data_IF_403395321298
#
_entry.id   IF_403395321298
#
_cell.length_a   1.000
_cell.length_b   1.000
_cell.length_c   1.000
_cell.angle_alpha   90.00
_cell.angle_beta   90.00
_cell.angle_gamma   90.00
#
_symmetry.space_group_name_H-M   'P 1'
#
loop_
_entity.id
_entity.type
_entity.pdbx_description
1 polymer ?
#
# COMPACT_ATOMS: atom_id res chain seq x y z
N UNK A 1 -9.13 -16.70 -2.62
CA UNK A 1 -8.78 -16.66 -1.49
C UNK A 1 -7.24 -16.24 -1.75
N UNK A 2 -6.97 -14.59 -0.81
CA UNK A 2 -5.59 -13.73 -1.90
C UNK A 2 -4.59 -14.72 -0.49
N UNK A 3 -3.53 -15.15 -1.56
CA UNK A 3 -2.46 -16.04 -0.62
C UNK A 3 -2.38 -14.81 0.56
N UNK A 4 -1.86 -15.60 1.44
CA UNK A 4 -1.33 -14.98 2.75
C UNK A 4 -0.03 -13.91 2.81
N UNK A 5 -0.56 -12.41 2.63
CA UNK A 5 0.60 -11.70 2.23
C UNK A 5 1.27 -11.31 3.96
N UNK A 6 2.54 -11.86 4.19
CA UNK A 6 3.27 -11.74 5.21
C UNK A 6 3.37 -10.44 5.73
N UNK A 7 3.80 -9.36 4.76
CA UNK A 7 4.05 -8.27 5.32
C UNK A 7 2.66 -7.54 4.01
N UNK A 8 2.09 -6.28 4.51
CA UNK A 8 1.21 -5.48 4.28
C UNK A 8 2.27 -4.28 2.67
N UNK A 9 1.65 -4.42 1.77
CA UNK A 9 2.27 -3.79 0.48
C UNK A 9 2.14 -1.97 0.68
N UNK A 10 1.54 -1.55 1.70
CA UNK A 10 1.16 -0.24 1.88
C UNK A 10 0.97 0.10 3.55
N UNK A 11 2.01 0.49 4.13
CA UNK A 11 1.68 1.28 5.89
C UNK A 11 1.44 2.93 5.94
N UNK A 12 0.56 3.00 6.65
CA UNK A 12 0.34 4.25 7.02
C UNK A 12 0.49 4.14 8.70
N UNK A 13 0.92 5.38 9.24
CA UNK A 13 1.29 5.50 10.56
C UNK A 13 1.28 6.97 10.77
N UNK A 14 0.23 7.15 11.67
CA UNK A 14 -0.29 8.27 12.21
C UNK A 14 0.23 8.57 13.43
N UNK A 15 0.64 9.96 13.41
CA UNK A 15 1.34 10.14 14.71
C UNK A 15 0.39 11.14 15.57
N UNK A 16 0.46 11.24 16.91
CA UNK A 16 0.20 12.03 17.71
C UNK A 16 0.13 13.55 18.13
N UNK A 17 0.98 14.01 17.25
CA UNK A 17 2.03 15.37 17.29
C UNK A 17 2.85 15.41 18.24
N UNK A 18 3.76 15.98 18.08
CA UNK A 18 5.19 16.22 18.82
C UNK A 18 5.45 18.05 18.94
N UNK A 19 5.80 18.53 20.26
CA UNK A 19 6.46 20.10 20.17
C UNK A 19 7.87 19.87 19.27
N UNK A 20 7.90 20.94 19.12
CA UNK A 20 9.47 21.21 18.53
C UNK A 20 10.78 21.56 19.51
N UNK A 21 12.01 20.96 19.26
CA UNK A 21 12.80 20.68 20.15
C UNK A 21 12.84 22.28 21.30
N UNK A 22 13.15 23.08 19.98
CA UNK A 22 13.32 24.66 20.78
C UNK A 22 12.00 25.26 21.64
N UNK A 23 10.89 24.26 21.61
CA UNK A 23 9.71 24.78 22.65
C UNK A 23 9.75 24.00 23.89
N UNK A 24 10.53 22.90 24.07
CA UNK A 24 10.92 22.42 25.35
C UNK A 24 11.05 23.02 26.51
N UNK A 25 10.97 23.56 27.14
CA UNK A 25 11.43 24.52 27.90
C UNK A 25 12.69 23.34 28.78
N UNK A 26 14.23 24.40 28.75
CA UNK A 26 15.14 23.58 29.23
C UNK A 26 14.83 23.49 30.41
N UNK A 27 14.76 22.59 31.47
CA UNK A 27 14.49 22.24 32.50
C UNK A 27 15.80 23.05 33.05
N UNK A 28 16.10 24.28 33.87
CA UNK A 28 17.50 24.32 34.68
C UNK A 28 17.57 23.06 35.65
N UNK A 29 18.59 22.69 34.99
CA UNK A 29 19.50 21.74 35.76
C UNK A 29 19.15 21.96 37.69
N UNK A 30 18.15 22.05 38.07
CA UNK A 30 17.89 22.41 39.63
C UNK A 30 18.02 20.89 40.21
N UNK A 31 19.17 21.14 40.81
CA UNK A 31 19.85 19.83 41.56
C UNK A 31 18.67 19.17 43.14
N UNK A 32 17.73 18.75 42.40
CA UNK A 32 16.70 18.46 43.27
C UNK A 32 16.77 17.45 43.71
N UNK A 33 17.06 15.98 44.89
CA UNK A 33 17.26 14.84 44.87
C UNK A 33 15.91 14.05 43.98
N UNK A 34 14.84 14.73 44.52
CA UNK A 34 13.63 13.89 44.07
C UNK A 34 13.40 14.35 42.64
N UNK A 35 14.34 15.04 41.86
CA UNK A 35 14.41 14.93 40.48
C UNK A 35 14.96 14.07 39.93
N UNK A 36 15.96 13.42 40.08
CA UNK A 36 17.05 11.95 39.54
C UNK A 36 16.86 10.77 40.15
N UNK A 37 15.37 10.58 40.72
CA UNK A 37 14.80 9.43 41.67
C UNK A 37 14.75 8.49 40.09
N UNK A 38 14.98 7.13 40.22
CA UNK A 38 14.54 6.22 39.90
C UNK A 38 13.34 5.96 38.57
N UNK A 39 12.76 6.59 39.62
CA UNK A 39 10.83 6.99 38.41
C UNK A 39 11.96 8.14 37.44
N UNK A 40 11.49 9.01 37.75
CA UNK A 40 12.40 9.87 36.64
C UNK A 40 12.99 9.84 35.07
N UNK A 41 14.17 8.86 35.91
CA UNK A 41 15.06 8.34 35.10
C UNK A 41 14.62 7.27 33.90
N UNK A 42 13.33 6.31 34.54
CA UNK A 42 12.37 5.56 33.82
C UNK A 42 11.96 5.81 33.13
N UNK A 43 10.54 7.28 33.25
CA UNK A 43 9.61 7.95 32.26
C UNK A 43 10.52 8.76 31.37
N UNK A 44 11.76 9.45 31.67
CA UNK A 44 12.91 10.27 30.93
C UNK A 44 13.09 9.31 29.98
N UNK A 45 13.63 7.44 30.35
CA UNK A 45 13.84 6.50 29.03
C UNK A 45 12.59 5.97 28.38
N UNK A 46 11.35 5.89 29.41
CA UNK A 46 10.44 5.81 28.48
C UNK A 46 9.74 6.69 27.41
N UNK A 47 9.75 7.90 27.95
CA UNK A 47 9.48 8.52 26.52
C UNK A 47 10.81 9.33 25.31
N UNK A 48 12.39 8.69 25.67
CA UNK A 48 12.90 8.51 24.73
C UNK A 48 12.33 7.28 24.05
N UNK A 49 12.58 6.07 24.63
CA UNK A 49 12.05 4.82 23.96
C UNK A 49 11.00 4.49 22.63
N UNK A 50 10.05 5.34 23.49
CA UNK A 50 8.55 5.28 22.45
C UNK A 50 8.62 6.73 21.97
N UNK A 51 9.56 8.10 21.82
CA UNK A 51 9.54 8.96 21.41
C UNK A 51 9.55 8.99 19.93
N UNK A 52 7.90 9.30 19.60
CA UNK A 52 7.68 9.26 17.67
C UNK A 52 8.92 8.86 16.77
N UNK A 53 9.83 9.45 16.67
CA UNK A 53 11.69 9.71 16.25
C UNK A 53 12.08 8.28 16.14
N UNK A 54 12.22 7.91 16.88
CA UNK A 54 12.92 6.56 17.20
C UNK A 54 12.36 5.39 16.99
N UNK A 55 11.39 5.35 17.87
CA UNK A 55 10.20 4.14 17.12
C UNK A 55 9.69 4.20 15.33
N UNK A 56 10.08 5.44 14.56
CA UNK A 56 9.83 5.38 13.29
C UNK A 56 11.26 5.13 12.18
N UNK A 57 12.55 5.45 12.94
CA UNK A 57 14.14 4.77 12.43
C UNK A 57 13.99 3.42 12.77
N UNK A 58 13.62 2.82 13.90
CA UNK A 58 13.59 1.74 13.98
C UNK A 58 12.85 0.43 13.21
N UNK A 59 11.91 0.66 12.72
CA UNK A 59 10.80 0.89 12.48
C UNK A 59 11.06 0.50 10.26
N UNK A 60 11.61 1.84 10.31
CA UNK A 60 11.94 1.90 8.64
C UNK A 60 13.45 0.55 8.28
N UNK A 61 14.67 0.86 9.61
CA UNK A 61 15.57 -0.05 9.33
C UNK A 61 14.90 -1.61 8.99
N UNK A 62 13.94 -1.91 9.52
CA UNK A 62 13.78 -3.65 9.38
C UNK A 62 13.02 -3.48 7.96
N UNK A 63 12.74 -2.41 7.24
CA UNK A 63 12.30 -2.54 5.89
C UNK A 63 12.81 -2.15 5.01
N UNK A 64 14.13 -2.12 4.95
CA UNK A 64 15.06 -1.78 3.86
C UNK A 64 14.84 -2.19 2.43
N UNK A 65 13.82 -3.43 1.94
CA UNK A 65 13.55 -3.54 0.57
C UNK A 65 12.07 -3.10 0.10
N UNK A 66 11.28 -2.02 1.16
CA UNK A 66 10.39 -1.64 0.75
C UNK A 66 10.19 0.04 1.30
N UNK A 67 11.02 0.95 1.49
CA UNK A 67 11.00 1.86 1.74
C UNK A 67 9.71 2.91 1.20
N UNK A 68 9.52 2.93 -0.24
CA UNK A 68 8.58 3.18 -1.06
C UNK A 68 7.07 3.55 -0.43
N UNK A 69 6.76 2.76 0.22
CA UNK A 69 5.28 2.64 0.68
C UNK A 69 4.98 2.53 2.25
N UNK A 70 5.92 2.84 3.01
CA UNK A 70 5.42 3.26 4.22
C UNK A 70 5.45 4.98 4.35
N UNK A 71 3.96 5.44 5.08
CA UNK A 71 3.69 6.60 5.19
C UNK A 71 3.59 7.23 6.25
N UNK A 72 4.76 8.26 6.76
CA UNK A 72 3.72 8.77 8.18
C UNK A 72 3.31 9.75 8.07
N UNK A 73 2.27 10.17 9.08
CA UNK A 73 1.70 11.81 9.15
C UNK A 73 1.83 11.95 10.72
N UNK A 74 2.20 13.03 10.66
CA UNK A 74 2.97 13.24 12.22
C UNK A 74 2.82 15.30 11.81
N UNK A 75 2.22 15.80 13.09
CA UNK A 75 2.11 17.13 13.25
C UNK A 75 3.64 17.74 14.28
N UNK A 76 3.72 19.00 14.16
CA UNK A 76 4.79 19.99 15.25
C UNK A 76 3.55 20.46 15.44
N UNK A 77 3.14 20.93 16.66
CA UNK A 77 2.59 21.83 17.74
C UNK A 77 3.74 23.30 18.30
N UNK A 78 2.72 24.19 17.94
CA UNK A 78 3.30 25.38 18.05
C UNK A 78 3.29 25.58 19.62
N UNK A 79 4.13 25.01 20.57
CA UNK A 79 3.96 25.07 21.65
C UNK A 79 4.37 23.83 22.85
N UNK A 80 4.40 23.83 24.10
CA UNK A 80 3.81 22.26 24.58
C UNK A 80 3.29 21.50 24.21
N UNK A 81 3.17 20.09 24.61
CA UNK A 81 2.14 19.26 24.23
C UNK A 81 0.80 19.32 25.42
N UNK A 82 -0.29 19.28 24.41
CA UNK A 82 -1.51 19.66 25.11
C UNK A 82 -1.33 18.10 26.28
N UNK A 83 -2.37 18.70 27.57
CA UNK A 83 -2.31 17.40 28.21
C UNK A 83 -3.57 16.64 27.92
N UNK A 84 -3.71 15.43 28.25
CA UNK A 84 -4.03 13.45 27.16
C UNK A 84 -5.78 14.08 27.97
N UNK A 85 -6.09 14.92 28.57
CA UNK A 85 -7.59 15.35 29.40
C UNK A 85 -7.81 16.60 28.50
N UNK A 86 -7.31 17.83 27.96
CA UNK A 86 -7.42 18.99 27.46
C UNK A 86 -8.67 18.78 26.35
N UNK A 87 -9.50 18.95 26.53
CA UNK A 87 -10.45 18.39 25.51
C UNK A 87 -10.96 19.88 24.80
N UNK A 88 -10.81 21.08 25.98
CA UNK A 88 -10.62 22.19 25.20
C UNK A 88 -9.93 22.52 23.93
N UNK A 89 -8.41 22.12 24.02
CA UNK A 89 -7.90 22.14 22.45
C UNK A 89 -8.19 21.30 21.38
N UNK A 90 -9.18 20.53 21.29
CA UNK A 90 -9.52 19.56 20.40
C UNK A 90 -9.74 20.32 19.16
N UNK A 91 -10.47 20.98 19.09
CA UNK A 91 -11.24 21.96 18.06
C UNK A 91 -9.76 22.43 17.56
N UNK A 92 -8.93 23.63 17.70
CA UNK A 92 -7.90 24.17 17.90
C UNK A 92 -6.63 22.82 17.01
N UNK A 93 -6.62 21.57 17.64
CA UNK A 93 -5.61 20.43 17.39
C UNK A 93 -5.83 19.91 15.84
N UNK A 94 -7.44 19.54 15.87
CA UNK A 94 -8.04 19.36 14.65
C UNK A 94 -7.67 20.20 13.17
N UNK A 95 -7.77 21.68 13.76
CA UNK A 95 -7.73 22.29 12.34
C UNK A 95 -6.41 22.19 11.84
N UNK A 96 -5.04 22.70 13.23
CA UNK A 96 -3.82 22.20 13.27
C UNK A 96 -3.50 20.79 12.19
N UNK A 97 -3.79 19.72 12.43
CA UNK A 97 -3.32 18.68 11.87
C UNK A 97 -4.58 18.71 10.78
N UNK A 98 -5.42 19.21 9.88
CA UNK A 98 -5.89 19.29 8.62
C UNK A 98 -5.35 20.33 7.82
N UNK A 99 -4.42 21.17 8.92
CA UNK A 99 -3.92 22.52 7.67
C UNK A 99 -2.34 21.90 7.31
N UNK A 100 -1.49 20.62 8.12
CA UNK A 100 -0.64 20.31 8.19
C UNK A 100 -0.58 19.25 6.95
N UNK A 101 -1.68 18.50 7.08
CA UNK A 101 -1.84 17.21 5.90
C UNK A 101 -2.68 18.08 4.68
N UNK A 102 -3.34 18.95 4.64
CA UNK A 102 -3.91 19.85 3.13
C UNK A 102 -3.04 19.58 2.79
N UNK A 103 -3.24 19.30 1.01
CA UNK A 103 -2.00 19.72 -0.09
C UNK A 103 -0.62 19.07 0.46
N UNK A 104 -0.50 18.71 1.09
CA UNK A 104 0.80 17.48 1.54
C UNK A 104 1.21 17.01 0.04
N UNK A 105 2.47 16.94 -0.27
CA UNK A 105 2.89 16.09 -1.37
C UNK A 105 2.89 14.78 -0.85
N UNK A 106 3.23 14.81 -0.17
CA UNK A 106 2.93 13.25 0.58
C UNK A 106 1.56 12.30 0.68
N UNK A 107 0.71 13.01 0.88
CA UNK A 107 -0.78 12.63 1.24
C UNK A 107 -1.42 12.47 0.05
N UNK A 108 -0.58 13.60 -1.45
CA UNK A 108 -0.96 13.42 -3.11
C UNK A 108 -0.46 12.23 -3.02
N UNK A 109 1.32 11.54 -2.70
CA UNK A 109 1.59 10.23 -3.01
C UNK A 109 1.13 9.24 -2.74
N UNK A 110 0.76 9.19 -1.50
CA UNK A 110 -0.11 7.78 -0.65
C UNK A 110 -1.51 7.98 -1.53
N UNK A 111 -2.62 8.88 -1.84
CA UNK A 111 -3.28 8.68 -2.84
C UNK A 111 -3.33 7.88 -4.09
N UNK A 112 -2.14 8.55 -4.36
CA UNK A 112 -1.61 7.40 -5.85
C UNK A 112 -1.22 6.17 -5.62
N UNK A 113 -0.51 5.80 -4.23
CA UNK A 113 0.17 4.35 -4.09
C UNK A 113 -1.37 3.60 -3.70
N UNK A 114 -1.83 4.14 -3.04
CA UNK A 114 -4.02 3.10 -3.04
C UNK A 114 -4.05 3.54 -3.97
N UNK A 115 -4.23 4.04 -4.92
CA UNK A 115 -5.22 3.76 -6.51
C UNK A 115 -4.30 3.04 -6.85
N UNK A 116 -2.78 2.76 -6.77
CA UNK A 116 -2.51 1.68 -7.63
C UNK A 116 -2.33 0.47 -6.91
N UNK A 117 -2.57 -0.03 -5.55
CA UNK A 117 -2.90 -0.90 -5.02
C UNK A 117 -4.21 -1.65 -5.28
N UNK A 118 -4.81 -0.83 -5.95
CA UNK A 118 -6.20 -1.46 -6.58
C UNK A 118 -5.90 -2.31 -7.98
N UNK A 119 -5.10 -2.35 -8.15
CA UNK A 119 -4.64 -3.21 -9.30
C UNK A 119 -3.59 -4.66 -9.01
N UNK A 120 -3.82 -5.41 -9.62
CA UNK A 120 -2.96 -6.58 -9.21
C UNK A 120 -3.14 -7.33 -11.16
N UNK A 121 -1.44 -8.30 -10.83
CA UNK A 121 -1.18 -8.79 -12.29
C UNK A 121 -1.49 -10.36 -11.89
N UNK A 122 -2.46 -11.18 -12.88
CA UNK A 122 -2.27 -12.12 -12.87
C UNK A 122 -1.72 -12.90 -14.02
N UNK A 123 -1.40 -14.39 -14.16
CA UNK A 123 -0.93 -14.72 -15.05
C UNK A 123 -1.90 -15.52 -15.70
N UNK A 124 -2.37 -15.45 -17.12
CA UNK A 124 -2.92 -16.44 -17.95
C UNK A 124 -2.59 -17.62 -18.13
N UNK A 125 -1.70 -18.50 -17.48
CA UNK A 125 -1.20 -19.78 -17.43
C UNK A 125 0.66 -19.65 -16.74
N UNK A 126 1.19 -21.17 -16.61
CA UNK A 126 2.24 -21.22 -15.82
C UNK A 126 3.31 -20.68 -17.59
N UNK A 127 4.35 -20.08 -17.32
CA UNK A 127 4.92 -19.23 -18.63
C UNK A 127 5.78 -20.27 -19.13
N UNK A 128 5.80 -20.85 -20.27
CA UNK A 128 6.75 -21.92 -21.19
C UNK A 128 7.82 -21.13 -21.06
N UNK A 129 9.07 -21.98 -21.28
CA UNK A 129 10.76 -21.48 -21.95
C UNK A 129 10.69 -21.44 -23.32
N UNK A 130 10.93 -20.35 -24.32
CA UNK A 130 10.84 -20.39 -25.65
C UNK A 130 11.81 -19.82 -25.81
N UNK A 131 13.10 -20.02 -26.79
CA UNK A 131 14.23 -19.57 -27.64
C UNK A 131 15.28 -19.14 -26.32
N UNK A 132 14.95 -19.82 -25.10
CA UNK A 132 15.81 -19.45 -24.03
C UNK A 132 15.34 -18.12 -22.72
N UNK A 133 13.83 -17.78 -23.31
CA UNK A 133 13.66 -17.01 -22.41
C UNK A 133 12.17 -17.57 -22.29
N UNK A 134 11.41 -17.01 -21.18
CA UNK A 134 10.04 -17.19 -20.54
C UNK A 134 9.29 -16.65 -20.44
N UNK A 135 8.36 -16.41 -21.63
CA UNK A 135 7.11 -15.55 -21.68
C UNK A 135 5.88 -15.88 -21.14
N UNK A 136 5.76 -14.16 -20.62
CA UNK A 136 5.06 -14.28 -19.20
C UNK A 136 3.75 -13.75 -20.15
N UNK A 137 2.65 -14.09 -20.10
CA UNK A 137 1.52 -13.75 -20.96
C UNK A 137 0.61 -13.38 -18.89
N UNK A 138 0.06 -12.39 -19.05
CA UNK A 138 -0.99 -12.05 -18.26
C UNK A 138 -1.82 -10.86 -18.10
N UNK A 139 -2.57 -10.47 -17.08
CA UNK A 139 -3.19 -9.30 -17.09
C UNK A 139 -3.24 -8.22 -15.85
N UNK A 140 -3.56 -7.34 -16.43
CA UNK A 140 -3.46 -6.23 -14.65
C UNK A 140 -5.25 -6.03 -14.49
N UNK A 141 -5.59 -6.44 -13.15
CA UNK A 141 -6.74 -6.58 -13.51
C UNK A 141 -7.27 -5.32 -12.58
N UNK A 142 -8.87 -5.15 -12.17
CA UNK A 142 -8.51 -4.31 -10.62
C UNK A 142 -9.38 -4.34 -10.07
N UNK A 143 -9.40 -4.89 -8.83
CA UNK A 143 -10.18 -5.18 -7.55
C UNK A 143 -11.43 -4.58 -7.22
N UNK A 144 -11.78 -3.59 -8.32
CA UNK A 144 -13.16 -3.34 -8.23
C UNK A 144 -13.67 -3.33 -9.09
N UNK A 145 -15.40 -3.43 -9.26
CA UNK A 145 -15.65 -4.39 -10.43
C UNK A 145 -16.60 -3.27 -11.28
N UNK A 146 -16.66 -3.47 -12.38
CA UNK A 146 -17.73 -2.58 -12.94
C UNK A 146 -18.92 -2.04 -11.98
N UNK A 147 -19.65 -2.89 -11.21
CA UNK A 147 -20.89 -2.90 -11.16
C UNK A 147 -20.75 -1.68 -9.75
N UNK A 148 -19.83 -1.76 -9.29
CA UNK A 148 -19.30 -0.67 -7.95
C UNK A 148 -19.05 0.79 -8.32
N UNK A 149 -19.83 1.87 -7.73
CA UNK A 149 -20.00 3.20 -7.99
C UNK A 149 -18.55 3.76 -8.66
N UNK A 150 -17.96 3.19 -7.53
CA UNK A 150 -16.51 3.96 -7.38
C UNK A 150 -15.94 3.28 -8.55
N UNK A 151 -15.89 2.64 -9.36
CA UNK A 151 -15.42 1.68 -10.57
C UNK A 151 -15.55 2.89 -11.51
N UNK A 152 -16.33 3.38 -11.90
CA UNK A 152 -16.07 4.62 -12.86
C UNK A 152 -16.18 5.72 -12.49
N UNK A 153 -16.09 6.45 -11.42
CA UNK A 153 -15.05 7.25 -10.99
C UNK A 153 -13.68 6.67 -10.80
N UNK A 154 -13.10 5.69 -10.42
CA UNK A 154 -11.56 5.70 -11.11
C UNK A 154 -11.31 5.21 -12.40
N UNK A 155 -12.02 4.51 -13.34
CA UNK A 155 -11.97 5.10 -15.27
C UNK A 155 -11.33 6.48 -15.20
N UNK A 156 -12.95 6.95 -14.63
CA UNK A 156 -12.52 8.41 -15.33
C UNK A 156 -11.47 9.80 -14.75
N UNK A 157 -11.09 8.85 -13.54
CA UNK A 157 -9.49 9.19 -13.59
C UNK A 157 -8.71 9.01 -13.89
N UNK A 158 -8.86 8.11 -13.92
CA UNK A 158 -7.54 6.96 -14.91
C UNK A 158 -7.09 7.51 -16.15
N UNK A 159 -8.44 7.84 -17.03
CA UNK A 159 -8.63 8.57 -18.15
C UNK A 159 -7.74 10.15 -18.18
N UNK A 160 -8.79 10.79 -17.37
CA UNK A 160 -8.34 12.13 -17.77
C UNK A 160 -6.97 13.02 -17.23
N UNK A 161 -6.65 12.27 -16.42
CA UNK A 161 -5.06 11.94 -15.30
C UNK A 161 -3.44 11.47 -16.39
N UNK A 162 -4.01 11.73 -17.02
CA UNK A 162 -3.10 11.05 -17.90
C UNK A 162 -1.90 9.62 -17.06
N UNK A 163 -2.99 8.78 -16.74
CA UNK A 163 -2.45 7.92 -16.07
C UNK A 163 -1.68 7.07 -16.86
N UNK A 164 -0.42 6.19 -16.48
CA UNK A 164 0.31 4.82 -17.99
C UNK A 164 0.51 4.00 -16.39
N UNK A 165 0.31 2.54 -17.01
CA UNK A 165 1.06 1.66 -16.54
C UNK A 165 2.62 1.50 -16.85
N UNK A 166 3.43 1.01 -16.60
CA UNK A 166 4.55 0.82 -16.75
C UNK A 166 5.29 -1.02 -16.39
N UNK A 167 5.49 -1.42 -17.53
CA UNK A 167 6.21 -2.42 -16.95
C UNK A 167 7.72 -2.56 -17.69
N UNK A 168 8.56 -2.69 -16.16
CA UNK A 168 9.81 -3.03 -16.50
C UNK A 168 10.31 -0.92 -16.45
N UNK A 169 9.84 -0.23 -15.99
CA UNK A 169 9.58 1.76 -16.04
C UNK A 169 9.41 1.86 -17.85
N UNK A 170 8.62 0.92 -18.26
CA UNK A 170 8.46 0.85 -19.99
C UNK A 170 6.93 1.30 -19.87
N UNK A 171 6.41 2.23 -20.58
CA UNK A 171 4.97 2.56 -20.43
C UNK A 171 4.21 1.61 -21.80
N UNK A 172 2.96 0.68 -20.99
CA UNK A 172 2.13 0.34 -21.64
C UNK A 172 1.52 0.98 -22.53
N UNK A 173 1.55 0.64 -23.86
CA UNK A 173 0.96 0.98 -25.19
C UNK A 173 -0.40 1.42 -25.00
N UNK A 174 -1.06 2.45 -25.31
CA UNK A 174 -2.20 2.89 -25.66
C UNK A 174 -2.86 3.91 -24.54
N UNK A 175 -3.96 4.72 -24.57
CA UNK A 175 -4.88 5.28 -23.47
C UNK A 175 -5.34 4.08 -22.71
N UNK A 176 -5.77 4.38 -21.32
CA UNK A 176 -6.90 4.09 -20.53
C UNK A 176 -7.97 4.29 -21.11
N UNK A 177 -8.70 2.98 -21.90
CA UNK A 177 -10.18 3.59 -22.67
C UNK A 177 -10.81 2.22 -22.33
N UNK A 178 -12.11 1.91 -22.95
CA UNK A 178 -12.58 0.92 -22.95
C UNK A 178 -11.99 -0.34 -23.66
N UNK A 179 -11.23 -0.67 -24.46
CA UNK A 179 -10.07 -1.57 -25.13
C UNK A 179 -9.34 -2.11 -23.68
N UNK A 180 -9.65 -1.49 -22.42
CA UNK A 180 -9.02 -2.29 -21.45
C UNK A 180 -10.32 -2.89 -20.61
N UNK A 181 -11.15 -2.51 -21.14
CA UNK A 181 -12.14 -3.61 -20.41
C UNK A 181 -12.55 -5.09 -20.89
N UNK A 182 -13.03 -6.33 -20.07
CA UNK A 182 -13.68 -7.26 -20.73
C UNK A 182 -14.92 -7.15 -20.82
N UNK A 183 -15.29 -8.28 -21.50
CA UNK A 183 -16.97 -7.99 -22.09
C UNK A 183 -17.95 -7.79 -21.08
N UNK A 184 -17.76 -8.01 -19.76
CA UNK A 184 -18.22 -7.65 -18.43
C UNK A 184 -18.15 -6.34 -17.66
N UNK A 185 -17.71 -5.73 -18.37
CA UNK A 185 -17.09 -4.22 -18.25
C UNK A 185 -15.89 -3.94 -16.94
N UNK A 186 -15.15 -4.99 -17.00
CA UNK A 186 -13.97 -4.97 -15.33
C UNK A 186 -12.74 -4.64 -16.56
N UNK A 187 -12.32 -3.66 -15.82
CA UNK A 187 -10.65 -3.18 -16.33
C UNK A 187 -10.24 -4.41 -16.34
N UNK A 188 -8.90 -5.07 -17.33
CA UNK A 188 -8.55 -6.14 -17.69
C UNK A 188 -7.79 -5.45 -19.07
N UNK A 189 -6.09 -5.03 -18.65
CA UNK A 189 -5.58 -4.92 -19.87
C UNK A 189 -4.28 -6.57 -19.66
N UNK A 190 -4.30 -6.72 -20.96
CA UNK A 190 -3.16 -7.67 -21.41
C UNK A 190 -1.95 -7.14 -21.56
N UNK A 191 -0.73 -7.77 -20.60
CA UNK A 191 0.57 -7.65 -20.61
C UNK A 191 1.38 -8.90 -21.01
N UNK A 192 2.40 -8.82 -21.74
CA UNK A 192 3.43 -10.07 -21.73
C UNK A 192 4.61 -9.31 -21.51
N UNK A 193 5.29 -10.12 -21.09
CA UNK A 193 6.65 -9.71 -20.43
C UNK A 193 8.08 -10.64 -20.47
N UNK A 194 9.02 -10.97 -21.37
CA UNK A 194 10.42 -11.88 -21.69
C UNK A 194 11.12 -11.62 -20.05
N UNK A 195 11.56 -12.72 -19.87
CA UNK A 195 12.33 -12.62 -18.75
C UNK A 195 13.01 -14.43 -18.80
N UNK A 196 14.72 -14.10 -18.34
CA UNK A 196 15.65 -14.80 -18.48
C UNK A 196 15.23 -16.25 -18.25
N UNK A 197 15.00 -15.47 -16.23
CA UNK A 197 15.01 -16.84 -15.63
C UNK A 197 13.34 -16.60 -14.50
N UNK A 198 13.24 -17.64 -13.78
CA UNK A 198 11.74 -17.80 -12.81
C UNK A 198 11.64 -16.91 -11.97
N UNK A 199 13.28 -16.91 -11.58
CA UNK A 199 13.88 -16.19 -10.26
C UNK A 199 13.65 -14.78 -10.40
N UNK A 200 13.83 -13.86 -12.00
CA UNK A 200 13.93 -12.81 -12.26
C UNK A 200 12.87 -11.90 -12.08
N UNK A 201 13.30 -10.72 -11.30
CA UNK A 201 11.98 -10.22 -10.64
C UNK A 201 11.78 -8.86 -11.95
N UNK A 202 10.22 -8.74 -11.92
CA UNK A 202 10.23 -7.73 -12.86
C UNK A 202 8.96 -6.15 -12.34
N UNK A 203 9.16 -5.30 -12.52
CA UNK A 203 7.92 -4.54 -11.81
C UNK A 203 6.72 -4.14 -12.50
N UNK A 204 5.83 -4.09 -12.03
CA UNK A 204 4.58 -3.40 -12.97
C UNK A 204 4.31 -2.11 -11.76
N UNK A 205 3.87 -0.73 -12.18
CA UNK A 205 3.67 0.72 -11.75
C UNK A 205 2.58 1.28 -12.28
N UNK A 206 2.01 2.44 -11.71
CA UNK A 206 1.34 3.19 -12.28
C UNK A 206 1.57 4.26 -12.01
N UNK A 207 1.98 5.64 -13.14
CA UNK A 207 2.33 6.59 -13.21
C UNK A 207 1.46 8.01 -13.29
N UNK A 208 1.23 8.51 -12.94
CA UNK A 208 0.60 9.61 -12.82
C UNK A 208 1.22 11.00 -13.75
N UNK A 209 1.42 11.17 -14.69
CA UNK A 209 2.04 12.46 -15.06
C UNK A 209 3.74 12.22 -15.11
N UNK A 210 4.55 12.85 -14.89
CA UNK A 210 5.69 13.02 -14.48
C UNK A 210 6.28 12.68 -12.89
N UNK A 211 5.45 12.52 -12.48
CA UNK A 211 5.20 12.03 -11.14
C UNK A 211 5.64 10.66 -10.44
N UNK A 212 6.25 10.38 -9.36
CA UNK A 212 7.02 9.00 -9.03
C UNK A 212 6.06 7.90 -9.38
N UNK A 213 6.61 6.91 -9.81
CA UNK A 213 5.94 5.50 -9.88
C UNK A 213 5.34 5.23 -8.68
N UNK A 214 4.00 4.40 -8.86
CA UNK A 214 3.43 3.69 -7.70
C UNK A 214 3.25 2.69 -8.19
N UNK A 215 3.62 1.15 -7.32
CA UNK A 215 3.78 -0.35 -7.74
C UNK A 215 2.56 -0.84 -7.33
N UNK A 216 1.78 -1.53 -8.54
CA UNK A 216 0.73 -2.18 -8.01
C UNK A 216 1.16 -3.24 -6.75
N UNK A 217 -0.10 -3.96 -6.22
CA UNK A 217 -0.36 -4.51 -5.62
C UNK A 217 0.42 -5.86 -5.57
N UNK A 218 1.38 -6.18 -5.19
CA UNK A 218 2.11 -7.45 -5.07
C UNK A 218 3.63 -7.35 -6.00
N UNK A 219 3.85 -5.97 -6.30
CA UNK A 219 4.96 -5.94 -7.19
C UNK A 219 6.42 -5.29 -6.36
N UNK A 220 7.84 -5.92 -6.49
CA UNK A 220 7.77 -6.95 -7.57
C UNK A 220 7.41 -8.20 -7.64
N UNK A 221 7.28 -8.56 -9.38
CA UNK A 221 7.04 -10.09 -9.47
C UNK A 221 8.49 -11.24 -9.26
N UNK A 222 7.82 -12.33 -9.02
CA UNK A 222 8.44 -13.32 -10.06
C UNK A 222 8.07 -14.20 -10.78
N UNK A 223 7.95 -14.73 -11.85
CA UNK A 223 7.11 -16.15 -12.13
C UNK A 223 6.85 -17.08 -10.91
N UNK A 224 7.83 -17.27 -10.25
CA UNK A 224 7.81 -18.26 -9.64
C UNK A 224 6.63 -18.36 -8.05
N UNK A 225 6.92 -16.90 -7.79
CA UNK A 225 6.39 -16.30 -6.78
C UNK A 225 4.86 -16.25 -7.01
N UNK A 226 4.06 -15.82 -8.57
CA UNK A 226 2.73 -15.80 -9.28
C UNK A 226 2.31 -17.13 -9.49
N UNK A 227 3.29 -18.07 -9.63
CA UNK A 227 2.90 -19.40 -10.09
C UNK A 227 2.60 -20.09 -9.16
N UNK A 228 3.07 -19.89 -7.37
CA UNK A 228 2.87 -20.68 -6.30
C UNK A 228 1.61 -19.97 -6.15
N UNK A 229 1.34 -18.31 -6.04
CA UNK A 229 0.19 -17.54 -5.58
C UNK A 229 -0.93 -18.34 -6.09
N UNK A 230 -1.03 -18.63 -7.30
CA UNK A 230 -2.19 -18.33 -8.67
C UNK A 230 -2.37 -19.95 -8.36
N UNK A 231 -1.17 -20.64 -7.87
CA UNK A 231 -1.64 -22.43 -7.32
C UNK A 231 -1.71 -22.90 -9.15
N UNK A 232 -0.89 -21.90 -9.70
CA UNK A 232 -0.91 -22.62 -11.41
C UNK A 232 -0.11 -24.41 -11.72
N UNK A 233 0.80 -24.57 -11.28
CA UNK A 233 1.40 -25.42 -11.16
C UNK A 233 0.37 -26.54 -10.23
N UNK A 234 -0.66 -26.54 -9.89
CA UNK A 234 -1.52 -27.22 -9.24
C UNK A 234 -1.63 -28.58 -10.02
N UNK A 235 -1.70 -30.20 -9.63
CA UNK A 235 -2.21 -31.09 -10.55
C UNK A 235 -3.75 -31.12 -11.00
N UNK A 236 -3.75 -31.52 -11.93
CA UNK A 236 -5.64 -31.77 -12.02
C UNK A 236 -6.21 -32.45 -11.29
N UNK A 237 -7.35 -32.12 -10.90
CA UNK A 237 -8.47 -32.73 -9.78
C UNK A 237 -8.65 -32.39 -8.64
N UNK A 238 -7.43 -31.55 -8.19
CA UNK A 238 -7.24 -30.86 -6.55
C UNK A 238 -7.99 -29.73 -6.27
N UNK A 239 -8.75 -29.44 -5.34
CA UNK A 239 -9.66 -29.09 -4.84
C UNK A 239 -9.74 -27.53 -5.34
N UNK A 240 -8.34 -26.70 -5.21
CA UNK A 240 -7.52 -25.12 -6.00
C UNK A 240 -8.36 -25.52 -7.62
N UNK A 241 -8.51 -26.23 -8.16
CA UNK A 241 -9.08 -26.27 -9.77
C UNK A 241 -10.17 -25.69 -9.58
N UNK A 242 -11.28 -26.01 -8.56
CA UNK A 242 -12.60 -25.22 -9.17
C UNK A 242 -12.60 -23.98 -8.91
N UNK A 243 -11.76 -23.54 -7.54
CA UNK A 243 -11.88 -21.99 -7.06
C UNK A 243 -10.82 -21.05 -8.12
N UNK A 244 -10.59 -21.57 -9.45
CA UNK A 244 -10.34 -21.06 -10.82
C UNK A 244 -11.27 -20.69 -11.53
N UNK A 245 -11.98 -21.30 -11.84
CA UNK A 245 -13.41 -21.17 -12.29
C UNK A 245 -14.07 -20.25 -11.84
N UNK A 246 -14.22 -20.18 -10.35
CA UNK A 246 -14.42 -19.21 -9.60
C UNK A 246 -14.30 -17.80 -9.72
N UNK A 247 -13.11 -17.84 -10.42
CA UNK A 247 -12.86 -15.97 -10.20
C UNK A 247 -13.60 -15.20 -11.28
N UNK A 248 -14.38 -16.16 -12.27
CA UNK A 248 -15.29 -15.56 -12.83
C UNK A 248 -16.64 -14.87 -12.56
N UNK A 249 -17.31 -15.95 -11.17
CA UNK A 249 -18.28 -16.22 -10.35
C UNK A 249 -18.38 -15.41 -9.09
N UNK A 250 -17.74 -14.27 -8.97
CA UNK A 250 -18.35 -13.89 -7.74
C UNK A 250 -19.25 -13.41 -6.70
N UNK A 251 -19.84 -14.13 -7.20
CA UNK A 251 -21.48 -14.28 -6.57
C UNK A 251 -21.30 -14.98 -5.00
N UNK A 252 -20.52 -16.08 -4.78
CA UNK A 252 -20.40 -17.05 -4.25
C UNK A 252 -19.60 -16.24 -2.57
N UNK A 253 -19.16 -15.35 -2.43
CA UNK A 253 -18.55 -14.80 -0.95
C UNK A 253 -19.62 -14.28 -0.42
N UNK A 254 -20.73 -14.02 -0.63
CA UNK A 254 -21.67 -13.12 0.53
C UNK A 254 -22.49 -14.17 1.08
N UNK A 255 -22.64 -15.37 0.72
CA UNK A 255 -23.89 -16.72 1.45
C UNK A 255 -23.44 -17.24 2.20
N UNK A 256 -21.91 -17.04 2.70
CA UNK A 256 -21.31 -17.86 3.79
C UNK A 256 -21.50 -17.81 5.41
N UNK A 257 -21.55 -16.32 5.25
CA UNK A 257 -21.63 -15.48 6.70
C UNK A 257 -22.78 -15.68 7.20
N UNK A 258 -24.10 -15.94 6.90
CA UNK A 258 -25.79 -16.24 7.47
C UNK A 258 -25.97 -17.49 7.74
N UNK A 259 -25.12 -19.07 8.62
CA UNK A 259 -25.67 -19.89 8.27
C UNK A 259 -24.51 -20.33 9.98
N UNK A 260 -23.93 -19.59 10.67
CA UNK A 260 -23.44 -19.59 11.80
C UNK A 260 -24.19 -18.88 13.50
N UNK A 261 -26.06 -19.12 13.20
CA UNK A 261 -26.21 -18.61 14.09
C UNK A 261 -27.44 -19.05 14.30
N UNK A 262 -27.77 -20.45 14.57
CA UNK A 262 -29.33 -21.02 15.52
C UNK A 262 -29.02 -21.72 16.16
#
# INVERSE_FOLDING_TARGET
MYPSIDEPSLVVSLGTGSSRPSDIPRMSPSRGILQDGFIARLLRAFKLSFGSIRGHKFRSRRREGRKEQYFRFDMEFDGPEPALDDTTKMQELKSAARAAIHGSKELKRLARCIVAELFVFVLDHDPLKENGKYLCTGRILCRRRANHHAFNSLMEQLSKKSIKFLVEGRPLEGLIDNSWLDPKGNFSKRVSIELVDRRSTFTIQLREGNMDPCSISGSPFTINGLVAAQELSAPFGTSNHRKRMRVDSADGLCRKRQRVRA
#
